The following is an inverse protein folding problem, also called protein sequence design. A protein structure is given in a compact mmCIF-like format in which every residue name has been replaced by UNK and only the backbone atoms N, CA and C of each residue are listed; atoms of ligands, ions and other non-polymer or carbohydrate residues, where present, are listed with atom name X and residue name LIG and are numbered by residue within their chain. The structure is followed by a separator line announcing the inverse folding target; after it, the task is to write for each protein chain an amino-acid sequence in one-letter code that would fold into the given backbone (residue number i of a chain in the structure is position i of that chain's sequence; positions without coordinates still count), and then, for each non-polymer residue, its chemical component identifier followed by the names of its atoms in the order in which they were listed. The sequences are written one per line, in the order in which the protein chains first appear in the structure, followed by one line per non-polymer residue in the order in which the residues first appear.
data_IF_029471809922
#
_entry.id   IF_029471809922
#
_cell.length_a   1.000
_cell.length_b   1.000
_cell.length_c   1.000
_cell.angle_alpha   90.00
_cell.angle_beta   90.00
_cell.angle_gamma   90.00
#
_symmetry.space_group_name_H-M   'P 1'
#
loop_
_entity.id
_entity.type
_entity.pdbx_description
1 polymer ?
#
# COMPACT_ATOMS: atom_id res chain seq x y z
N UNK A 1 -7.57 8.29 1.41
CA UNK A 1 -8.96 7.19 2.06
C UNK A 1 -9.70 7.92 2.54
N UNK A 2 -9.59 8.11 3.64
CA UNK A 2 -10.63 8.55 4.92
C UNK A 2 -11.10 10.47 5.24
N UNK A 3 -10.14 11.37 4.39
CA UNK A 3 -10.62 12.51 4.51
C UNK A 3 -11.71 13.07 2.91
N UNK A 4 -11.96 11.72 2.19
CA UNK A 4 -12.81 11.96 1.49
C UNK A 4 -13.14 13.33 0.63
N UNK A 5 -11.52 13.93 0.28
CA UNK A 5 -11.54 14.66 -0.59
C UNK A 5 -11.79 15.30 -2.09
N UNK A 6 -12.48 14.07 -2.82
CA UNK A 6 -13.22 13.72 -3.88
C UNK A 6 -14.30 13.36 -3.62
N UNK A 7 -15.51 14.04 -4.33
CA UNK A 7 -16.83 13.52 -5.03
C UNK A 7 -17.19 11.97 -4.74
N UNK A 8 -15.98 11.11 -6.19
CA UNK A 8 -15.57 9.76 -6.05
C UNK A 8 -13.98 9.46 -6.65
N UNK A 9 -13.85 8.05 -6.50
CA UNK A 9 -12.45 8.09 -6.72
C UNK A 9 -11.44 8.07 -5.54
N UNK A 10 -11.52 8.40 -4.25
CA UNK A 10 -10.72 8.35 -3.30
C UNK A 10 -9.73 7.30 -3.29
N UNK A 11 -10.58 5.75 -3.77
CA UNK A 11 -9.63 4.71 -3.55
C UNK A 11 -9.25 4.65 -4.50
N UNK A 12 -9.35 5.07 -5.68
CA UNK A 12 -8.16 4.71 -7.08
C UNK A 12 -7.16 5.56 -6.97
N UNK A 13 -7.74 7.13 -6.19
CA UNK A 13 -6.16 7.99 -6.67
C UNK A 13 -5.34 7.36 -5.25
N UNK A 14 -5.89 6.97 -3.78
CA UNK A 14 -4.70 6.35 -2.96
C UNK A 14 -3.98 5.35 -3.44
N UNK A 15 -4.79 4.42 -3.99
CA UNK A 15 -4.11 3.36 -5.02
C UNK A 15 -2.91 3.42 -5.48
N UNK A 16 -2.99 4.51 -6.80
CA UNK A 16 -1.89 5.08 -7.48
C UNK A 16 -1.27 5.76 -6.77
N UNK A 17 -1.39 6.89 -5.61
CA UNK A 17 -0.28 7.31 -4.82
C UNK A 17 0.30 6.25 -4.46
N UNK A 18 0.00 5.08 -3.82
CA UNK A 18 1.02 4.58 -2.83
C UNK A 18 1.28 3.31 -4.32
N UNK A 19 1.02 3.04 -5.33
CA UNK A 19 2.17 2.57 -6.53
C UNK A 19 3.01 3.73 -6.86
N UNK A 20 2.81 5.33 -6.81
CA UNK A 20 3.97 6.05 -7.07
C UNK A 20 5.07 6.16 -5.93
N UNK A 21 4.44 6.12 -4.70
CA UNK A 21 5.54 6.46 -4.34
C UNK A 21 6.17 5.01 -4.01
N UNK A 22 5.97 4.15 -3.99
CA UNK A 22 6.82 3.01 -4.18
C UNK A 22 7.57 2.96 -5.65
N UNK A 23 7.59 3.51 -6.48
CA UNK A 23 7.92 3.70 -7.89
C UNK A 23 9.19 5.00 -7.44
N UNK A 24 9.04 6.09 -6.70
CA UNK A 24 9.93 6.82 -6.43
C UNK A 24 10.61 6.76 -5.58
N UNK A 25 10.28 5.67 -4.44
CA UNK A 25 11.52 4.80 -3.62
C UNK A 25 12.18 3.80 -4.04
N UNK A 26 12.09 3.79 -5.67
CA UNK A 26 12.61 2.45 -6.35
C UNK A 26 12.49 0.82 -5.24
N UNK A 27 10.88 1.03 -4.85
CA UNK A 27 10.79 -0.75 -4.15
C UNK A 27 9.05 -1.11 -5.37
N UNK A 28 8.85 -0.50 -6.24
CA UNK A 28 7.82 -1.30 -7.22
C UNK A 28 8.19 -2.23 -7.23
N UNK A 29 9.54 -2.20 -8.23
CA UNK A 29 10.41 -3.20 -8.94
C UNK A 29 11.06 -4.27 -8.26
N UNK A 30 11.26 -5.40 -8.06
CA UNK A 30 12.37 -6.21 -7.13
C UNK A 30 13.61 -5.94 -8.46
N UNK A 31 14.85 -6.78 -8.06
CA UNK A 31 15.74 -7.13 -8.79
C UNK A 31 15.54 -7.58 -10.31
N UNK A 32 14.64 -8.93 -10.11
CA UNK A 32 14.02 -9.16 -11.56
C UNK A 32 13.02 -8.62 -12.20
N UNK A 33 12.80 -6.95 -12.08
CA UNK A 33 12.21 -6.17 -12.37
C UNK A 33 10.55 -6.54 -12.60
N UNK A 34 10.18 -7.70 -11.31
CA UNK A 34 8.80 -8.31 -10.99
C UNK A 34 8.34 -7.32 -10.03
N UNK A 35 6.85 -6.93 -10.10
CA UNK A 35 6.19 -5.96 -9.15
C UNK A 35 6.03 -6.54 -7.31
N UNK A 36 6.70 -5.53 -6.41
CA UNK A 36 6.55 -6.29 -5.00
C UNK A 36 5.70 -6.47 -4.36
N UNK A 37 4.65 -6.02 -5.25
CA UNK A 37 3.20 -6.13 -4.95
C UNK A 37 2.63 -6.58 -5.91
N UNK A 38 1.64 -7.73 -5.98
CA UNK A 38 0.36 -7.98 -7.32
C UNK A 38 -0.60 -6.88 -7.23
N UNK A 39 -1.66 -7.21 -7.90
CA UNK A 39 -3.15 -6.42 -7.83
C UNK A 39 -3.77 -6.76 -6.86
N UNK A 40 -4.01 -8.29 -6.17
CA UNK A 40 -4.69 -8.62 -5.10
C UNK A 40 -4.14 -7.56 -3.97
N UNK A 41 -2.90 -7.87 -3.56
CA UNK A 41 -2.12 -7.18 -2.62
C UNK A 41 -2.02 -5.64 -2.36
N UNK A 42 -2.41 -4.98 -3.16
CA UNK A 42 -2.51 -3.48 -3.40
C UNK A 42 -4.44 -3.39 -3.25
N UNK A 43 -4.69 -4.31 -3.46
CA UNK A 43 -6.58 -3.74 -3.39
C UNK A 43 -6.38 -4.31 -2.06
N UNK A 44 -5.61 -5.20 -1.43
CA UNK A 44 -5.94 -5.92 0.29
C UNK A 44 -5.06 -4.65 0.74
N UNK A 45 -4.30 -3.83 0.83
CA UNK A 45 -3.68 -2.75 1.42
C UNK A 45 -4.54 -2.05 1.40
N UNK A 46 -5.11 -1.51 0.65
CA UNK A 46 -5.98 -0.29 0.03
C UNK A 46 -7.80 -0.04 1.11
N UNK A 47 -7.52 -1.50 1.00
CA UNK A 47 -9.03 -1.90 2.02
C UNK A 47 -8.99 -1.91 3.60
N UNK A 48 -7.69 -2.49 3.77
CA UNK A 48 -6.95 -2.18 5.37
C UNK A 48 -6.84 -1.36 5.42
N UNK A 49 -6.66 0.44 4.65
CA UNK A 49 -5.77 1.46 5.22
C UNK A 49 -7.38 1.85 4.95
N UNK A 50 -8.79 1.98 4.13
CA UNK A 50 -10.17 2.43 4.41
C UNK A 50 -10.56 1.97 5.32
N UNK A 51 -10.84 0.67 5.79
CA UNK A 51 -11.50 -0.15 6.68
C UNK A 51 -10.94 0.01 8.26
N UNK A 52 -9.63 0.67 8.76
CA UNK A 52 -8.70 0.65 9.85
C UNK A 52 -9.38 1.59 10.51
N UNK A 53 -9.13 1.63 12.25
CA UNK A 53 -9.75 2.57 12.93
C UNK A 53 -8.66 3.24 12.73
N UNK A 54 -9.04 5.16 12.72
CA UNK A 54 -7.33 5.73 13.15
C UNK A 54 -6.90 5.74 13.92
N UNK A 55 -7.11 5.21 15.28
CA UNK A 55 -6.50 5.05 16.48
C UNK A 55 -5.38 4.15 16.39
N UNK A 56 -5.17 3.33 15.25
CA UNK A 56 -4.42 1.85 14.86
C UNK A 56 -3.41 2.19 13.55
N UNK A 57 -3.41 3.98 13.68
CA UNK A 57 -2.43 4.30 12.18
C UNK A 57 -1.07 3.32 12.46
N UNK A 58 -0.46 3.35 13.65
CA UNK A 58 0.67 3.00 13.46
C UNK A 58 0.91 1.54 13.44
N UNK A 59 0.11 0.57 13.64
CA UNK A 59 -0.12 -0.88 13.91
C UNK A 59 -0.41 -1.03 11.89
N UNK A 60 -1.33 -0.27 11.15
CA UNK A 60 -1.35 -0.69 9.81
C UNK A 60 -0.49 -0.16 9.19
N UNK A 61 0.51 0.65 9.51
CA UNK A 61 1.76 1.22 9.16
C UNK A 61 2.92 -0.07 9.40
N UNK A 62 2.83 -0.67 10.64
CA UNK A 62 4.18 -1.78 10.91
C UNK A 62 3.44 -2.91 9.38
N UNK A 63 2.29 -3.33 9.55
CA UNK A 63 2.05 -4.45 8.94
C UNK A 63 1.97 -4.34 7.47
N UNK A 64 1.97 -3.12 7.06
CA UNK A 64 2.01 -2.51 5.40
C UNK A 64 3.91 -3.12 5.29
N UNK A 65 4.52 -2.27 6.15
CA UNK A 65 5.94 -2.61 6.04
C UNK A 65 6.23 -3.95 5.84
N UNK A 66 5.80 -4.68 7.00
CA UNK A 66 5.79 -6.33 6.54
C UNK A 66 5.64 -6.74 5.72
N UNK A 67 4.42 -6.39 5.01
CA UNK A 67 3.90 -7.03 3.67
C UNK A 67 4.69 -6.51 2.57
N UNK A 68 5.68 -5.25 2.70
CA UNK A 68 6.20 -4.95 1.64
C UNK A 68 8.08 -5.09 2.08
N UNK A 69 8.32 -5.98 3.26
CA UNK A 69 9.70 -6.37 3.23
C UNK A 69 9.40 -7.74 2.46
N UNK A 70 11.03 -8.09 1.90
CA UNK A 70 11.25 -9.29 1.89
C UNK A 70 11.41 -10.47 2.89
N UNK A 71 10.38 -11.44 2.30
CA UNK A 71 10.78 -12.15 3.65
C UNK A 71 12.00 -12.34 3.69
N UNK A 72 12.99 -12.32 4.54
CA UNK A 72 14.33 -12.93 4.90
C UNK A 72 13.83 -14.22 4.99
N UNK A 73 14.14 -14.95 3.54
CA UNK A 73 14.21 -16.60 3.85
C UNK A 73 15.65 -16.75 4.61
N UNK A 74 15.23 -16.86 6.41
CA UNK A 74 16.76 -17.17 6.85
C UNK A 74 16.72 -19.20 6.73
#
# INVERSE_FOLDING_TARGET
MKNHPFSDGNKRTAAFLFVDFLNRNQRLLNEYYQPVINDTGLAAITLLVAESNPKEKDTIIRLIENLLSQAEIA
#
